data_IF_891121386356
#
_entry.id   IF_891121386356
#
_cell.length_a   1.000
_cell.length_b   1.000
_cell.length_c   1.000
_cell.angle_alpha   90.00
_cell.angle_beta   90.00
_cell.angle_gamma   90.00
#
_symmetry.space_group_name_H-M   'P 1'
#
loop_
_entity.id
_entity.type
_entity.pdbx_description
1 polymer ?
#
# COMPACT_ATOMS: atom_id res chain seq x y z
N UNK A 1 -1.34 -58.75 5.59
CA UNK A 1 -1.24 -57.36 6.37
C UNK A 1 -2.13 -57.00 6.88
N UNK A 2 -2.37 -56.82 8.50
CA UNK A 2 -3.31 -57.13 9.34
C UNK A 2 -4.02 -55.16 8.78
N UNK A 3 -5.72 -55.38 8.25
CA UNK A 3 -5.78 -54.33 8.13
C UNK A 3 -6.00 -53.51 9.33
N UNK A 4 -6.94 -53.98 10.49
CA UNK A 4 -7.32 -53.56 11.73
C UNK A 4 -5.68 -52.48 12.25
N UNK A 5 -4.23 -52.95 11.72
CA UNK A 5 -3.36 -52.00 12.02
C UNK A 5 -2.96 -50.45 10.69
N UNK A 6 -3.41 -51.08 9.62
CA UNK A 6 -3.54 -50.03 8.41
C UNK A 6 -4.56 -48.80 8.83
N UNK A 7 -6.08 -49.21 9.40
CA UNK A 7 -7.04 -48.38 9.71
C UNK A 7 -6.50 -47.63 10.91
N UNK A 8 -5.74 -48.47 12.05
CA UNK A 8 -5.65 -47.54 13.41
C UNK A 8 -4.32 -47.01 12.80
N UNK A 9 -3.15 -47.08 12.38
CA UNK A 9 -1.48 -46.28 11.64
C UNK A 9 -2.86 -44.70 10.89
N UNK A 10 -3.38 -44.81 10.64
CA UNK A 10 -4.35 -43.83 9.76
C UNK A 10 -5.23 -42.80 10.60
N UNK A 11 -5.89 -43.63 11.90
CA UNK A 11 -6.63 -42.22 12.49
C UNK A 11 -5.38 -41.77 13.28
N UNK A 12 -4.35 -42.51 14.14
CA UNK A 12 -3.15 -41.97 14.48
C UNK A 12 -2.54 -40.36 13.96
N UNK A 13 -2.22 -41.07 12.30
CA UNK A 13 -1.62 -39.88 11.69
C UNK A 13 -2.59 -38.80 11.51
N UNK A 14 -3.99 -38.98 11.23
CA UNK A 14 -4.70 -37.91 11.17
C UNK A 14 -4.97 -36.87 12.61
N UNK A 15 -5.21 -37.64 13.90
CA UNK A 15 -5.17 -36.95 15.00
C UNK A 15 -3.81 -36.04 15.37
N UNK A 16 -2.84 -36.58 15.08
CA UNK A 16 -1.83 -35.94 14.94
C UNK A 16 -1.49 -34.71 14.47
N UNK A 17 -2.17 -34.66 13.16
CA UNK A 17 -2.10 -33.60 11.74
C UNK A 17 -3.27 -33.11 12.52
N UNK A 18 -4.50 -32.64 12.85
CA UNK A 18 -5.64 -32.15 13.62
C UNK A 18 -4.63 -31.57 15.15
N UNK A 19 -4.77 -32.18 15.68
CA UNK A 19 -4.04 -31.84 16.88
C UNK A 19 -2.89 -30.36 16.58
N UNK A 20 -1.92 -30.65 16.03
CA UNK A 20 -1.13 -29.76 15.57
C UNK A 20 -1.10 -28.67 15.13
N UNK A 21 -2.34 -28.59 13.81
CA UNK A 21 -2.90 -27.38 13.21
C UNK A 21 -3.89 -26.66 13.84
N UNK A 22 -4.69 -27.46 14.65
CA UNK A 22 -4.69 -26.68 16.00
C UNK A 22 -3.89 -25.92 16.57
N UNK A 23 -3.02 -26.40 17.25
CA UNK A 23 -2.12 -25.51 17.39
C UNK A 23 -1.84 -24.24 17.17
N UNK A 24 -1.57 -24.81 15.69
CA UNK A 24 -1.14 -23.65 14.55
C UNK A 24 -2.05 -22.44 14.54
N UNK A 25 -3.62 -22.71 14.38
CA UNK A 25 -4.48 -21.99 14.05
C UNK A 25 -4.72 -21.00 15.96
N UNK A 26 -4.56 -21.96 16.51
CA UNK A 26 -4.04 -20.94 17.79
C UNK A 26 -2.91 -19.91 18.22
N UNK A 27 -2.24 -20.26 17.28
CA UNK A 27 -0.85 -19.30 17.18
C UNK A 27 -0.03 -19.69 18.14
N UNK A 28 0.11 -21.26 19.11
CA UNK A 28 1.22 -21.91 19.62
C UNK A 28 2.10 -22.66 19.09
N UNK A 29 2.71 -21.85 18.30
CA UNK A 29 3.77 -22.46 17.82
C UNK A 29 4.60 -23.49 18.41
N UNK A 30 5.16 -23.14 19.89
CA UNK A 30 6.18 -24.49 20.43
C UNK A 30 5.00 -25.39 20.41
N UNK A 31 4.18 -25.25 21.04
CA UNK A 31 3.32 -26.83 20.92
C UNK A 31 2.82 -27.48 20.06
N UNK A 32 2.52 -26.88 18.50
CA UNK A 32 2.44 -27.35 17.37
C UNK A 32 3.86 -27.98 17.26
N UNK A 33 5.38 -27.14 17.09
CA UNK A 33 6.28 -28.32 16.46
C UNK A 33 6.69 -29.15 17.84
N UNK A 34 6.46 -29.56 18.92
CA UNK A 34 6.69 -30.46 19.44
C UNK A 34 5.56 -32.00 19.11
N UNK A 35 4.50 -31.53 18.58
CA UNK A 35 3.56 -32.59 18.35
C UNK A 35 4.16 -32.94 16.60
N UNK A 36 4.74 -31.82 15.60
CA UNK A 36 4.76 -32.70 14.69
C UNK A 36 6.72 -32.91 14.81
N UNK A 37 7.03 -32.63 15.45
CA UNK A 37 8.42 -33.42 16.01
C UNK A 37 8.28 -34.75 16.02
N UNK A 38 6.81 -35.39 17.11
CA UNK A 38 6.63 -36.17 17.57
C UNK A 38 6.27 -37.31 16.26
N UNK A 39 5.04 -36.47 15.40
CA UNK A 39 4.75 -37.03 14.46
C UNK A 39 6.09 -37.46 13.14
N UNK A 40 6.50 -36.99 12.69
CA UNK A 40 8.10 -37.15 11.77
C UNK A 40 8.87 -37.85 12.46
N UNK A 41 8.99 -38.35 13.82
CA UNK A 41 9.43 -39.65 14.46
C UNK A 41 8.91 -40.42 14.14
N UNK A 42 7.30 -40.57 14.79
CA UNK A 42 6.45 -41.78 14.28
C UNK A 42 6.37 -42.27 13.13
N UNK A 43 5.98 -41.27 12.34
CA UNK A 43 5.79 -41.68 10.51
C UNK A 43 6.73 -41.11 9.84
N UNK A 44 8.09 -41.19 9.74
CA UNK A 44 8.95 -40.46 9.12
C UNK A 44 8.74 -41.00 7.51
N UNK A 45 8.25 -41.20 6.99
CA UNK A 45 7.56 -41.47 5.75
C UNK A 45 6.54 -40.41 5.03
N UNK A 46 5.87 -39.42 6.15
CA UNK A 46 4.55 -39.47 5.60
C UNK A 46 5.18 -37.54 5.48
N UNK A 47 5.10 -37.27 4.40
CA UNK A 47 6.01 -35.92 3.67
C UNK A 47 5.02 -34.24 4.47
N UNK A 48 3.49 -34.78 4.22
CA UNK A 48 2.80 -33.86 5.02
C UNK A 48 3.35 -33.41 6.55
N UNK A 49 3.35 -34.08 7.23
CA UNK A 49 4.22 -33.75 8.56
C UNK A 49 5.53 -33.19 8.25
N UNK A 50 6.12 -33.23 7.66
CA UNK A 50 7.63 -32.64 7.13
C UNK A 50 7.47 -31.02 6.67
N UNK A 51 5.74 -30.67 5.81
CA UNK A 51 5.16 -29.20 5.22
C UNK A 51 4.85 -28.88 6.80
N UNK A 52 4.15 -29.33 7.41
CA UNK A 52 3.63 -28.63 8.79
C UNK A 52 5.00 -28.24 9.53
N UNK A 53 5.93 -29.21 9.88
CA UNK A 53 6.93 -28.78 10.97
C UNK A 53 7.21 -27.64 9.91
N UNK A 54 7.80 -27.75 8.95
CA UNK A 54 8.53 -26.80 8.26
C UNK A 54 8.16 -25.61 8.21
N UNK A 55 6.91 -25.56 8.02
CA UNK A 55 5.72 -24.08 8.61
C UNK A 55 5.54 -23.50 9.62
N UNK A 56 5.61 -24.90 10.80
CA UNK A 56 5.99 -24.01 12.05
C UNK A 56 7.30 -23.65 11.93
N UNK A 57 8.27 -24.19 11.67
CA UNK A 57 9.77 -23.84 12.12
C UNK A 57 9.80 -22.37 11.08
N UNK A 58 9.12 -22.08 10.46
CA UNK A 58 9.43 -20.62 9.68
C UNK A 58 8.53 -19.96 10.72
N UNK A 59 7.18 -19.99 11.54
CA UNK A 59 6.69 -18.91 11.98
C UNK A 59 7.31 -19.29 13.39
N UNK A 60 8.57 -19.78 13.59
CA UNK A 60 9.34 -19.84 14.85
C UNK A 60 10.66 -19.13 14.54
N UNK A 61 10.90 -18.80 13.30
CA UNK A 61 12.61 -17.81 12.45
C UNK A 61 13.23 -18.97 12.14
N UNK A 62 13.11 -20.15 12.48
CA UNK A 62 14.03 -21.64 12.03
C UNK A 62 14.09 -21.78 10.96
N UNK A 63 14.29 -20.75 9.95
CA UNK A 63 14.65 -21.05 9.06
C UNK A 63 15.35 -21.71 8.04
N UNK A 64 16.29 -22.32 8.89
CA UNK A 64 17.55 -23.44 8.04
C UNK A 64 16.59 -24.57 8.39
N UNK A 65 16.41 -25.06 9.12
CA UNK A 65 15.66 -26.23 9.19
C UNK A 65 14.27 -26.65 9.45
N UNK A 66 13.75 -25.05 8.55
CA UNK A 66 12.38 -25.37 7.71
C UNK A 66 12.50 -25.35 5.76
N UNK A 67 13.59 -24.91 5.65
CA UNK A 67 14.04 -25.25 4.63
C UNK A 67 14.35 -27.17 4.08
N UNK A 68 15.08 -27.59 5.34
CA UNK A 68 15.18 -28.79 5.23
C UNK A 68 14.35 -29.62 5.20
N UNK A 69 13.14 -29.39 5.90
CA UNK A 69 11.89 -29.78 6.30
C UNK A 69 11.14 -29.70 4.55
N UNK A 70 10.99 -28.41 4.31
CA UNK A 70 10.09 -28.29 2.97
C UNK A 70 10.71 -29.10 1.73
N UNK A 71 12.41 -28.95 1.22
CA UNK A 71 13.16 -29.59 0.63
C UNK A 71 13.18 -31.36 0.59
N UNK A 72 12.54 -31.94 2.10
CA UNK A 72 11.96 -33.45 1.76
C UNK A 72 11.13 -33.64 1.57
N UNK A 73 9.93 -32.94 1.54
CA UNK A 73 8.53 -32.37 1.05
C UNK A 73 8.37 -32.66 -0.46
N UNK A 74 9.53 -31.54 -0.83
CA UNK A 74 9.41 -31.35 -2.06
C UNK A 74 10.48 -32.65 -3.06
N UNK A 75 10.80 -33.63 -2.06
CA UNK A 75 11.10 -34.99 -2.74
C UNK A 75 10.35 -35.92 -3.28
N UNK A 76 9.17 -35.62 -2.45
CA UNK A 76 8.37 -36.31 -3.20
C UNK A 76 7.06 -35.66 -3.45
N UNK A 77 6.72 -34.26 -3.54
CA UNK A 77 6.20 -33.53 -4.43
C UNK A 77 6.63 -32.63 -5.05
N UNK A 78 7.39 -32.52 -5.89
CA UNK A 78 8.41 -31.99 -6.97
C UNK A 78 8.01 -30.26 -7.25
N UNK A 79 6.35 -30.62 -7.53
CA UNK A 79 6.35 -29.15 -8.40
C UNK A 79 5.22 -28.26 -7.19
N UNK A 80 4.92 -28.84 -6.15
CA UNK A 80 4.11 -28.24 -5.01
C UNK A 80 4.67 -26.84 -4.91
N UNK A 81 4.21 -25.66 -5.52
CA UNK A 81 4.55 -24.22 -5.42
C UNK A 81 4.44 -23.67 -4.19
N UNK A 82 3.47 -24.00 -3.34
CA UNK A 82 3.60 -23.33 -1.98
C UNK A 82 4.99 -23.73 -1.20
N UNK A 83 5.40 -25.01 -1.03
CA UNK A 83 6.62 -25.37 -0.32
C UNK A 83 7.70 -25.00 -1.10
N UNK A 84 7.94 -24.81 -2.32
CA UNK A 84 8.65 -23.71 -3.37
C UNK A 84 8.75 -22.07 -2.67
N UNK A 85 7.66 -21.54 -2.55
CA UNK A 85 7.62 -19.77 -2.12
C UNK A 85 7.62 -19.79 -0.78
N UNK A 86 7.67 -21.21 -0.09
CA UNK A 86 8.15 -21.23 1.52
C UNK A 86 9.74 -21.18 1.83
N UNK A 87 10.23 -21.90 0.80
CA UNK A 87 11.56 -21.77 0.96
C UNK A 87 12.38 -20.40 0.32
N UNK A 88 11.50 -19.96 -0.42
CA UNK A 88 12.05 -18.38 -0.99
C UNK A 88 11.80 -17.41 0.17
N UNK A 89 10.75 -17.61 1.04
CA UNK A 89 10.53 -16.66 1.86
C UNK A 89 11.76 -16.72 2.89
N UNK A 90 11.86 -18.55 3.29
CA UNK A 90 12.95 -18.37 4.60
C UNK A 90 14.52 -17.92 4.06
N UNK A 91 14.76 -18.46 2.54
CA UNK A 91 15.91 -17.56 2.15
C UNK A 91 16.18 -16.31 2.16
N UNK A 92 14.94 -15.43 1.65
CA UNK A 92 14.87 -14.22 1.90
C UNK A 92 15.02 -13.56 3.36
N UNK A 93 14.65 -14.39 4.31
CA UNK A 93 14.80 -13.61 6.18
C UNK A 93 16.00 -14.05 6.23
N UNK A 94 16.92 -14.81 5.26
CA UNK A 94 18.60 -15.14 5.49
C UNK A 94 19.70 -14.29 4.54
N UNK A 95 18.91 -13.47 4.13
CA UNK A 95 19.31 -12.63 2.83
C UNK A 95 19.79 -13.49 1.56
N UNK A 96 19.87 -14.62 1.86
CA UNK A 96 20.09 -15.26 0.18
C UNK A 96 19.17 -14.85 -0.68
N UNK A 97 19.23 -13.95 -1.35
CA UNK A 97 17.92 -13.29 -2.39
C UNK A 97 18.59 -13.77 -4.35
N UNK A 98 19.90 -14.02 -4.28
CA UNK A 98 19.58 -15.26 -5.18
C UNK A 98 18.93 -16.55 -5.13
N UNK A 99 18.97 -17.31 -4.03
CA UNK A 99 18.51 -18.24 -3.96
C UNK A 99 16.70 -18.84 -3.75
N UNK A 100 16.75 -17.47 -3.27
CA UNK A 100 15.34 -16.57 -3.03
C UNK A 100 14.42 -16.65 -4.57
N UNK A 101 15.22 -15.97 -5.33
CA UNK A 101 14.72 -15.75 -6.32
C UNK A 101 14.28 -17.10 -7.47
N UNK A 102 15.61 -17.79 -7.34
CA UNK A 102 15.31 -19.15 -8.04
C UNK A 102 14.14 -20.05 -7.77
N UNK A 103 13.58 -20.04 -6.26
CA UNK A 103 13.00 -20.65 -5.74
C UNK A 103 11.49 -19.83 -5.63
N UNK A 104 11.64 -18.71 -5.91
CA UNK A 104 10.06 -18.00 -6.32
C UNK A 104 9.92 -18.21 -7.59
N UNK A 105 10.91 -18.39 -8.88
CA UNK A 105 10.57 -18.32 -10.09
C UNK A 105 9.86 -19.83 -10.51
N UNK A 106 10.55 -20.80 -9.45
CA UNK A 106 9.88 -22.55 -9.78
C UNK A 106 8.49 -22.16 -9.53
N UNK A 107 8.27 -21.22 -8.40
CA UNK A 107 6.92 -20.86 -7.56
C UNK A 107 5.93 -20.59 -8.40
N UNK A 108 6.29 -19.43 -9.66
CA UNK A 108 5.33 -19.01 -10.37
C UNK A 108 5.38 -19.78 -11.49
N UNK A 109 6.14 -20.23 -11.89
CA UNK A 109 6.38 -21.11 -12.81
C UNK A 109 5.38 -22.83 -13.32
N UNK A 110 5.76 -23.07 -11.81
CA UNK A 110 4.25 -24.24 -11.11
C UNK A 110 2.88 -24.20 -10.97
N UNK A 111 2.65 -23.20 -10.46
CA UNK A 111 1.67 -22.20 -10.00
C UNK A 111 0.79 -22.34 -11.41
N UNK A 112 1.56 -21.48 -12.54
CA UNK A 112 1.02 -21.19 -13.63
C UNK A 112 0.36 -22.84 -14.24
N UNK A 113 1.04 -23.76 -14.27
CA UNK A 113 0.82 -25.53 -14.65
C UNK A 113 -0.28 -25.75 -14.05
N UNK A 114 0.15 -25.90 -12.68
CA UNK A 114 -1.38 -26.01 -11.60
C UNK A 114 -2.62 -25.87 -12.18
N UNK A 115 -2.61 -24.23 -12.01
CA UNK A 115 -4.12 -23.84 -12.73
C UNK A 115 -4.74 -24.22 -14.27
N UNK A 116 -3.57 -24.18 -14.78
CA UNK A 116 -3.96 -24.59 -16.46
C UNK A 116 -4.45 -26.01 -15.90
N UNK A 117 -3.94 -27.07 -15.43
CA UNK A 117 -4.14 -28.54 -15.13
C UNK A 117 -5.97 -28.59 -14.62
N UNK A 118 -6.08 -27.74 -13.78
CA UNK A 118 -7.37 -27.62 -12.94
C UNK A 118 -8.49 -27.13 -13.77
N UNK A 119 -8.11 -25.99 -14.72
CA UNK A 119 -8.93 -25.37 -15.21
C UNK A 119 -9.63 -26.63 -16.39
N UNK A 120 -8.80 -27.47 -16.88
CA UNK A 120 -9.05 -28.39 -17.88
C UNK A 120 -9.33 -29.56 -17.22
N UNK A 121 -9.42 -29.76 -15.11
CA UNK A 121 -9.65 -31.14 -14.95
C UNK A 121 -10.75 -30.37 -13.92
N UNK A 122 -12.62 -30.52 -14.34
CA UNK A 122 -13.35 -29.94 -13.22
C UNK A 122 -13.60 -29.81 -12.26
N UNK A 123 -14.16 -29.15 -11.55
CA UNK A 123 -14.46 -28.88 -9.87
C UNK A 123 -14.20 -29.93 -9.14
N UNK A 124 -14.35 -31.23 -8.92
CA UNK A 124 -13.78 -32.01 -7.92
C UNK A 124 -12.43 -32.24 -7.47
N UNK A 125 -11.29 -31.83 -8.04
CA UNK A 125 -10.43 -31.53 -7.10
C UNK A 125 -10.19 -30.16 -6.33
N UNK A 126 -10.91 -28.96 -6.37
CA UNK A 126 -10.99 -27.86 -5.88
C UNK A 126 -11.44 -28.76 -4.20
N UNK A 127 -12.49 -29.57 -4.28
CA UNK A 127 -13.01 -30.28 -2.61
C UNK A 127 -11.27 -30.44 -2.44
N UNK A 128 -10.38 -31.25 -2.70
CA UNK A 128 -8.98 -31.91 -2.17
C UNK A 128 -8.38 -31.00 -1.05
N UNK A 129 -8.63 -29.58 -1.87
CA UNK A 129 -7.88 -28.16 -0.86
C UNK A 129 -8.50 -28.60 0.36
N UNK A 130 -9.91 -28.36 0.65
CA UNK A 130 -10.32 -28.30 1.62
C UNK A 130 -9.88 -29.18 2.74
N UNK A 131 -9.42 -30.44 2.85
CA UNK A 131 -8.84 -31.28 3.95
C UNK A 131 -7.38 -30.92 4.69
N UNK A 132 -6.60 -29.67 3.75
CA UNK A 132 -5.61 -29.54 4.21
C UNK A 132 -5.15 -28.28 5.00
N UNK A 133 -6.56 -27.39 5.39
CA UNK A 133 -6.42 -25.86 5.83
C UNK A 133 -6.04 -25.27 4.85
N UNK A 134 -6.48 -24.10 5.55
CA UNK A 134 -4.99 -22.51 4.97
C UNK A 134 -3.52 -22.66 4.43
N UNK A 135 -3.12 -23.85 5.28
CA UNK A 135 -1.68 -23.69 5.27
C UNK A 135 -1.11 -23.88 3.87
N UNK A 136 -1.66 -24.56 2.86
CA UNK A 136 -1.28 -25.06 1.79
C UNK A 136 -1.85 -24.05 0.32
N UNK A 137 -2.26 -23.07 0.87
CA UNK A 137 -2.69 -22.70 -0.24
C UNK A 137 -2.46 -21.14 -0.31
N UNK A 138 -1.55 -20.47 -0.68
CA UNK A 138 -0.65 -18.88 -0.75
C UNK A 138 -1.21 -18.33 -2.07
N UNK A 139 -1.85 -17.45 -1.91
CA UNK A 139 -2.37 -16.15 -2.64
C UNK A 139 -1.05 -16.03 -3.79
N UNK A 140 -1.41 -15.87 -5.16
CA UNK A 140 -0.95 -15.68 -6.31
C UNK A 140 -0.35 -13.71 -6.01
N UNK A 141 -1.24 -13.51 -5.88
CA UNK A 141 -0.46 -11.87 -5.64
C UNK A 141 1.00 -12.01 -4.37
N UNK A 142 0.88 -12.83 -3.25
CA UNK A 142 1.90 -12.51 -2.55
C UNK A 142 2.90 -13.03 -3.04
N UNK A 143 2.84 -14.62 -4.09
CA UNK A 143 4.55 -14.86 -4.83
C UNK A 143 4.92 -13.86 -5.99
N UNK A 144 3.98 -12.75 -6.31
CA UNK A 144 4.43 -11.50 -7.03
C UNK A 144 5.14 -10.81 -6.01
N UNK A 145 4.17 -10.20 -4.97
CA UNK A 145 4.87 -9.19 -4.23
C UNK A 145 5.90 -9.70 -3.57
N UNK A 146 6.35 -10.67 -3.31
CA UNK A 146 7.78 -11.32 -2.73
C UNK A 146 8.69 -11.52 -3.21
N UNK A 147 8.44 -11.49 -4.95
CA UNK A 147 9.35 -11.91 -5.75
C UNK A 147 10.14 -10.78 -6.36
N UNK A 148 9.19 -9.65 -6.50
CA UNK A 148 9.46 -7.78 -6.46
C UNK A 148 10.35 -7.67 -5.20
N UNK A 149 9.86 -7.49 -4.41
CA UNK A 149 10.53 -7.43 -2.90
C UNK A 149 12.37 -7.79 -3.30
N UNK A 150 12.07 -9.17 -3.41
CA UNK A 150 13.75 -9.99 -3.71
C UNK A 150 14.39 -9.31 -4.76
N UNK A 151 13.87 -9.38 -6.21
CA UNK A 151 14.13 -8.46 -7.35
C UNK A 151 14.76 -7.16 -7.03
N UNK A 152 14.06 -6.13 -6.52
CA UNK A 152 14.21 -4.86 -5.80
C UNK A 152 15.40 -4.96 -4.79
N UNK A 153 15.78 -6.07 -4.21
CA UNK A 153 17.27 -6.47 -3.69
C UNK A 153 18.31 -6.68 -4.58
N UNK A 154 17.99 -7.35 -5.41
CA UNK A 154 18.67 -7.75 -6.26
C UNK A 154 19.32 -6.53 -7.34
N UNK A 155 18.65 -5.14 -7.20
CA UNK A 155 18.37 -4.04 -8.22
C UNK A 155 17.81 -4.60 -9.53
N UNK A 156 17.27 -5.79 -9.80
CA UNK A 156 15.82 -5.86 -10.57
C UNK A 156 14.77 -5.20 -10.79
N UNK A 157 14.98 -3.87 -10.95
CA UNK A 157 14.17 -2.63 -10.69
C UNK A 157 13.14 -3.10 -12.08
N UNK A 158 13.31 -3.57 -12.85
CA UNK A 158 12.51 -3.59 -14.29
C UNK A 158 11.42 -4.98 -13.59
N UNK A 159 12.34 -6.05 -13.61
CA UNK A 159 11.51 -7.23 -13.22
C UNK A 159 10.61 -7.38 -12.17
N UNK A 160 11.00 -6.24 -10.94
CA UNK A 160 10.13 -5.95 -9.56
C UNK A 160 9.20 -4.86 -10.20
N UNK A 161 8.82 -4.23 -11.09
CA UNK A 161 8.25 -3.83 -11.43
C UNK A 161 6.89 -4.21 -11.89
N UNK A 162 7.47 -5.38 -12.79
CA UNK A 162 6.27 -5.78 -13.16
C UNK A 162 5.39 -6.96 -12.83
N UNK A 163 6.23 -7.45 -11.89
CA UNK A 163 5.77 -8.59 -10.47
C UNK A 163 5.20 -7.33 -9.43
N UNK A 164 5.38 -6.42 -9.17
CA UNK A 164 4.07 -5.25 -8.37
C UNK A 164 3.07 -5.27 -9.37
N UNK A 165 3.00 -5.22 -10.40
CA UNK A 165 1.71 -4.85 -11.73
C UNK A 165 1.07 -6.35 -11.72
N UNK A 166 1.75 -6.92 -11.81
CA UNK A 166 1.28 -8.57 -11.70
C UNK A 166 0.22 -9.04 -10.44
N UNK A 167 1.04 -8.83 -9.51
CA UNK A 167 0.30 -8.90 -8.24
C UNK A 167 -1.07 -7.88 -7.99
N UNK A 168 -0.79 -6.57 -8.62
CA UNK A 168 -1.81 -5.25 -8.35
C UNK A 168 -3.16 -5.93 -9.09
N UNK A 169 -3.07 -6.49 -9.98
CA UNK A 169 -3.86 -6.78 -11.44
C UNK A 169 -4.67 -8.00 -10.90
N UNK A 170 -4.15 -9.38 -10.22
CA UNK A 170 -4.45 -10.41 -8.86
C UNK A 170 -5.81 -9.55 -8.09
N UNK A 171 -4.97 -8.61 -7.20
CA UNK A 171 -5.94 -8.56 -5.71
C UNK A 171 -5.17 -6.62 -6.22
N UNK A 172 -5.90 -6.07 -6.18
CA UNK A 172 -5.93 -4.50 -6.12
C UNK A 172 -5.82 -4.14 -4.28
N UNK A 173 -6.43 -4.55 -3.74
CA UNK A 173 -6.58 -4.21 -2.36
C UNK A 173 -5.10 -5.15 -1.41
N UNK A 174 -4.30 -5.92 -2.39
CA UNK A 174 -3.01 -6.13 -1.56
C UNK A 174 -1.74 -5.00 -1.89
N UNK A 175 -1.25 -4.34 -0.38
CA UNK A 175 -0.97 -3.00 -0.07
C UNK A 175 0.46 -2.64 -0.25
N UNK A 176 1.48 -4.53 -0.17
CA UNK A 176 2.94 -4.47 -0.22
C UNK A 176 3.51 -3.80 -1.87
N UNK A 177 2.50 -4.04 -3.17
CA UNK A 177 3.09 -4.02 -4.38
C UNK A 177 2.77 -2.57 -4.51
N UNK A 178 1.96 -1.38 -4.07
CA UNK A 178 1.94 -0.28 -4.32
C UNK A 178 3.01 0.45 -3.82
N UNK A 179 3.67 -0.52 -2.25
CA UNK A 179 4.44 0.40 -1.22
C UNK A 179 5.88 0.16 -2.02
N UNK A 180 6.25 -0.63 -2.50
CA UNK A 180 7.41 -1.30 -3.27
C UNK A 180 7.75 -0.48 -4.79
N UNK A 181 6.49 -0.58 -5.65
CA UNK A 181 6.22 0.49 -6.80
C UNK A 181 6.66 1.95 -6.84
N UNK A 182 5.78 2.25 -5.41
CA UNK A 182 6.30 3.68 -4.89
C UNK A 182 7.93 4.16 -5.03
N UNK A 183 8.28 2.84 -3.95
CA UNK A 183 9.63 2.72 -3.69
C UNK A 183 10.21 3.39 -5.41
N UNK A 184 10.07 2.57 -5.95
CA UNK A 184 10.48 2.57 -7.44
C UNK A 184 10.42 3.85 -8.35
N UNK A 185 8.85 4.09 -8.38
CA UNK A 185 9.20 5.68 -8.85
C UNK A 185 9.78 6.85 -8.19
N UNK A 186 9.72 6.65 -7.08
CA UNK A 186 10.55 7.67 -6.13
C UNK A 186 12.30 7.75 -6.46
N UNK A 187 12.61 6.44 -6.80
CA UNK A 187 14.31 6.01 -7.00
C UNK A 187 14.49 6.75 -8.55
N UNK A 188 13.51 6.51 -9.31
CA UNK A 188 13.36 7.23 -10.69
C UNK A 188 12.52 8.90 -10.89
N UNK A 189 12.30 8.90 -9.82
CA UNK A 189 12.46 11.16 -9.60
C UNK A 189 11.07 11.06 -9.87
N UNK A 190 10.41 10.20 -10.36
CA UNK A 190 8.69 10.08 -10.23
C UNK A 190 8.08 10.87 -9.44
N UNK A 191 8.17 11.65 -8.64
CA UNK A 191 7.64 12.17 -7.16
C UNK A 191 6.28 11.52 -6.95
N UNK A 192 5.22 12.35 -8.18
CA UNK A 192 3.53 12.31 -8.50
C UNK A 192 3.25 10.89 -7.92
N UNK A 193 4.20 10.09 -9.41
CA UNK A 193 3.58 8.58 -9.09
C UNK A 193 4.15 7.62 -7.83
N UNK A 194 5.15 8.63 -7.59
CA UNK A 194 5.57 7.47 -5.76
C UNK A 194 4.30 7.58 -4.70
N UNK A 195 4.13 9.22 -4.67
CA UNK A 195 3.48 9.81 -3.76
C UNK A 195 2.14 8.94 -3.73
N UNK A 196 1.25 8.83 -5.14
CA UNK A 196 -0.08 7.96 -5.07
C UNK A 196 0.17 6.88 -5.15
N UNK A 197 1.08 6.27 -4.99
CA UNK A 197 1.45 4.47 -4.44
C UNK A 197 1.85 4.66 -3.41
N UNK A 198 2.43 5.33 -2.78
CA UNK A 198 2.70 5.36 -1.35
C UNK A 198 1.77 5.86 -0.78
N UNK A 199 0.60 6.50 -0.82
CA UNK A 199 -1.02 6.99 -0.30
C UNK A 199 -1.71 5.66 -0.58
N UNK A 200 -1.80 4.83 -1.43
CA UNK A 200 -2.60 3.81 -1.46
C UNK A 200 -2.19 2.50 -0.86
N UNK A 201 -0.82 2.29 -0.48
CA UNK A 201 -0.29 1.22 0.13
C UNK A 201 -0.32 1.50 1.80
N UNK A 202 0.02 2.96 1.89
CA UNK A 202 -1.05 3.53 3.60
C UNK A 202 -2.41 3.44 4.02
N UNK A 203 -3.01 3.56 2.67
CA UNK A 203 -4.56 3.80 3.00
C UNK A 203 -5.37 2.02 2.79
N UNK A 204 -4.53 0.88 2.22
CA UNK A 204 -4.58 -0.18 2.29
C UNK A 204 -4.03 -0.86 3.85
N UNK A 205 -3.36 -0.06 4.55
CA UNK A 205 -2.89 -0.25 6.13
C UNK A 205 -1.53 -0.60 6.58
N UNK A 206 -0.77 -0.40 4.97
CA UNK A 206 0.32 -1.27 5.43
C UNK A 206 1.44 0.20 5.92
N UNK A 207 1.58 0.18 7.11
CA UNK A 207 1.93 1.50 8.33
C UNK A 207 3.80 1.50 7.61
N UNK A 208 4.46 1.49 7.06
CA UNK A 208 5.89 1.37 6.49
C UNK A 208 5.49 2.66 5.95
N UNK A 209 4.89 2.77 4.89
CA UNK A 209 4.12 3.24 3.89
C UNK A 209 3.61 4.85 4.28
N UNK A 210 3.21 4.68 5.54
CA UNK A 210 3.02 6.24 6.35
C UNK A 210 4.54 6.37 6.74
N UNK A 211 5.05 6.15 7.28
CA UNK A 211 6.78 6.31 8.17
C UNK A 211 7.10 6.91 6.58
N UNK A 212 7.32 6.30 5.72
CA UNK A 212 8.11 6.74 4.25
C UNK A 212 7.28 8.61 3.46
N UNK A 213 6.07 8.28 3.62
CA UNK A 213 5.27 9.38 3.08
C UNK A 213 6.04 10.23 4.16
N UNK A 214 5.41 10.39 5.46
CA UNK A 214 6.19 11.51 6.58
C UNK A 214 7.54 11.92 6.41
N UNK A 215 8.45 10.75 5.82
CA UNK A 215 10.19 10.63 6.12
C UNK A 215 10.16 11.34 4.55
N UNK A 216 9.55 11.04 3.03
CA UNK A 216 9.98 12.00 2.38
C UNK A 216 8.88 13.40 2.01
N UNK A 217 7.67 13.07 2.14
CA UNK A 217 7.28 14.62 2.22
C UNK A 217 6.54 15.41 3.45
N UNK A 218 7.16 14.80 4.76
CA UNK A 218 6.33 15.56 5.91
C UNK A 218 6.10 16.40 6.28
N UNK A 219 6.93 17.62 5.45
CA UNK A 219 6.62 19.11 5.11
C UNK A 219 5.66 19.61 5.01
N UNK A 220 5.27 19.00 4.10
CA UNK A 220 3.82 19.09 3.36
C UNK A 220 2.49 18.77 4.35
N UNK A 221 2.66 17.82 5.35
CA UNK A 221 1.76 18.31 6.67
C UNK A 221 1.65 18.64 7.10
N UNK A 222 2.44 19.72 7.97
CA UNK A 222 2.48 21.52 8.38
C UNK A 222 1.77 22.06 7.62
N UNK A 223 1.84 21.89 6.33
CA UNK A 223 1.21 23.13 5.39
C UNK A 223 -0.73 22.56 5.35
N UNK A 224 -0.87 20.91 5.09
CA UNK A 224 -2.09 20.73 5.18
C UNK A 224 -3.17 20.86 6.28
N UNK A 225 -2.06 20.67 7.67
CA UNK A 225 -2.90 20.99 8.75
C UNK A 225 -3.11 22.66 8.93
N UNK A 226 -2.23 23.52 8.70
CA UNK A 226 -2.60 24.91 8.84
C UNK A 226 -3.51 25.11 7.70
N UNK A 227 -3.52 24.95 6.27
CA UNK A 227 -4.69 24.93 5.28
C UNK A 227 -5.93 24.28 5.65
N UNK A 228 -5.86 23.40 6.68
CA UNK A 228 -7.04 22.22 7.13
C UNK A 228 -7.50 23.64 8.14
N UNK A 229 -6.87 24.18 9.11
CA UNK A 229 -7.00 25.49 10.18
C UNK A 229 -7.78 26.44 9.25
N UNK A 230 -7.11 26.97 8.28
CA UNK A 230 -7.59 27.89 7.36
C UNK A 230 -8.76 28.05 6.78
N UNK A 231 -9.07 26.48 6.54
CA UNK A 231 -10.39 26.18 5.71
C UNK A 231 -11.57 26.54 6.81
N UNK A 232 -11.29 25.69 7.87
CA UNK A 232 -12.25 25.65 8.94
C UNK A 232 -12.47 26.97 9.43
N UNK A 233 -11.51 27.67 9.80
CA UNK A 233 -11.75 28.81 10.18
C UNK A 233 -12.50 29.94 8.93
N UNK A 234 -11.89 30.36 7.96
CA UNK A 234 -12.57 30.56 6.62
C UNK A 234 -14.18 30.71 6.69
N UNK A 235 -14.62 28.97 6.73
CA UNK A 235 -15.86 28.58 6.87
C UNK A 235 -16.62 29.03 8.03
N UNK A 236 -16.37 29.20 8.89
CA UNK A 236 -17.20 29.91 10.30
C UNK A 236 -18.12 31.27 10.31
N UNK A 237 -18.69 31.16 10.92
CA UNK A 237 -19.44 32.87 11.17
C UNK A 237 -18.76 33.74 10.90
N UNK A 238 -18.22 33.31 12.27
CA UNK A 238 -17.31 34.45 12.23
C UNK A 238 -16.22 35.36 11.67
N UNK A 239 -15.40 34.05 10.95
CA UNK A 239 -14.79 34.64 9.46
C UNK A 239 -15.43 35.54 8.50
N UNK A 240 -16.67 35.07 8.12
CA UNK A 240 -17.66 35.78 7.54
C UNK A 240 -18.15 36.88 7.90
N UNK A 241 -18.38 37.21 8.90
CA UNK A 241 -18.92 38.46 9.71
C UNK A 241 -17.52 39.05 9.49
N UNK A 242 -16.55 39.05 9.37
CA UNK A 242 -14.72 39.84 9.61
C UNK A 242 -14.37 40.05 8.64
N UNK A 243 -14.56 38.89 7.47
CA UNK A 243 -13.93 39.12 6.27
C UNK A 243 -15.30 39.70 5.23
N UNK A 244 -16.34 39.39 5.63
CA UNK A 244 -17.16 40.03 4.98
C UNK A 244 -17.44 41.52 4.81
N UNK A 245 -17.24 41.77 6.32
CA UNK A 245 -17.18 42.87 6.19
C UNK A 245 -15.86 44.02 5.87
N UNK A 246 -14.37 43.38 5.71
CA UNK A 246 -13.71 43.68 4.90
C UNK A 246 -14.09 44.29 3.67
N UNK A 247 -15.11 42.46 2.81
CA UNK A 247 -14.66 42.64 1.43
C UNK A 247 -15.91 43.83 1.04
N UNK A 248 -16.98 43.72 1.37
CA UNK A 248 -17.68 45.01 1.62
C UNK A 248 -17.27 46.52 1.42
N UNK A 249 -16.77 46.31 2.51
CA UNK A 249 -15.61 47.88 2.45
C UNK A 249 -14.84 48.41 1.59
N UNK A 250 -14.64 47.47 0.47
CA UNK A 250 -13.68 47.36 -0.23
C UNK A 250 -14.19 47.06 -1.71
N UNK A 251 -15.05 47.50 -1.79
CA UNK A 251 -16.23 47.27 -3.36
C UNK A 251 -15.99 46.05 -3.84
N UNK A 252 -15.45 44.72 -3.32
CA UNK A 252 -14.94 43.90 -3.52
C UNK A 252 -15.74 43.15 -4.81
N UNK A 253 -17.32 42.61 -4.15
CA UNK A 253 -17.60 41.44 -4.82
C UNK A 253 -18.67 42.18 -6.21
N UNK A 254 -18.84 43.37 -6.06
CA UNK A 254 -19.05 43.88 -7.23
C UNK A 254 -18.10 43.97 -8.50
N UNK A 255 -16.77 44.11 -8.10
CA UNK A 255 -15.32 44.44 -8.94
C UNK A 255 -15.13 43.19 -9.46
N UNK A 256 -14.96 42.19 -8.66
CA UNK A 256 -14.75 40.77 -8.99
C UNK A 256 -15.80 40.70 -10.22
N UNK A 257 -17.06 40.38 -10.08
CA UNK A 257 -18.05 39.91 -10.59
C UNK A 257 -17.76 40.84 -12.55
N UNK A 258 -17.63 42.07 -12.54
CA UNK A 258 -16.89 43.31 -13.19
C UNK A 258 -15.92 42.48 -14.00
N UNK A 259 -14.72 41.83 -13.27
CA UNK A 259 -13.81 41.59 -13.79
C UNK A 259 -14.18 40.58 -14.68
N UNK A 260 -14.35 39.46 -14.12
CA UNK A 260 -14.47 37.81 -14.73
C UNK A 260 -15.77 38.13 -15.49
N UNK A 261 -16.68 38.80 -15.70
CA UNK A 261 -17.63 39.01 -17.14
C UNK A 261 -16.71 39.53 -18.12
N UNK A 262 -15.56 39.94 -18.07
CA UNK A 262 -14.72 40.28 -19.08
C UNK A 262 -14.16 39.13 -20.07
N UNK A 263 -13.55 38.19 -18.94
CA UNK A 263 -12.82 36.89 -19.19
C UNK A 263 -13.64 35.43 -19.79
N UNK A 264 -14.64 35.73 -20.41
CA UNK A 264 -15.38 34.10 -21.42
C UNK A 264 -13.91 33.57 -22.12
N UNK A 265 -13.83 32.82 -21.14
CA UNK A 265 -12.91 31.86 -22.20
C UNK A 265 -11.29 31.81 -22.25
N UNK A 266 -10.45 32.15 -21.17
CA UNK A 266 -9.06 32.03 -21.01
C UNK A 266 -8.37 31.12 -20.15
N UNK A 267 -7.54 30.88 -20.72
CA UNK A 267 -6.04 29.75 -20.45
C UNK A 267 -5.69 29.99 -18.33
N UNK A 268 -6.30 28.61 -17.73
CA UNK A 268 -6.00 28.80 -16.43
C UNK A 268 -4.53 29.72 -16.23
N UNK A 269 -3.47 29.46 -16.95
CA UNK A 269 -2.16 30.44 -16.78
C UNK A 269 -2.36 31.26 -16.69
N UNK A 270 -3.60 32.47 -17.62
CA UNK A 270 -4.16 33.70 -17.07
C UNK A 270 -5.12 34.14 -16.23
N UNK A 271 -5.98 33.51 -16.08
CA UNK A 271 -6.54 33.18 -14.68
C UNK A 271 -5.58 33.31 -13.45
N UNK A 272 -4.86 32.64 -13.26
CA UNK A 272 -3.74 32.66 -12.29
C UNK A 272 -3.14 33.61 -12.19
N UNK A 273 -2.45 34.50 -12.90
CA UNK A 273 -1.82 35.91 -12.91
C UNK A 273 -3.14 36.64 -12.74
N UNK A 274 -4.21 36.92 -12.93
CA UNK A 274 -5.33 37.33 -12.77
C UNK A 274 -4.84 37.70 -11.40
N UNK A 275 -5.58 36.32 -11.11
CA UNK A 275 -6.06 36.17 -9.54
C UNK A 275 -4.26 36.38 -8.80
N UNK A 276 -3.28 36.02 -8.67
CA UNK A 276 -2.44 36.96 -8.29
C UNK A 276 -2.14 38.27 -8.49
N UNK A 277 -2.30 39.03 -9.38
CA UNK A 277 -2.47 40.46 -9.25
C UNK A 277 -3.69 41.14 -8.45
N UNK A 278 -4.35 40.51 -8.32
CA UNK A 278 -5.69 40.85 -7.67
C UNK A 278 -5.52 40.76 -6.07
N UNK A 279 -5.03 39.56 -5.60
CA UNK A 279 -4.53 39.49 -4.35
C UNK A 279 -3.60 40.32 -3.67
N UNK A 280 -2.80 40.81 -4.78
CA UNK A 280 -1.76 42.07 -4.38
C UNK A 280 -2.04 42.92 -4.31
N UNK A 281 -3.25 43.55 -5.11
CA UNK A 281 -3.81 44.65 -4.72
C UNK A 281 -4.86 44.94 -3.47
N UNK A 282 -5.43 43.70 -3.28
CA UNK A 282 -6.34 43.27 -2.04
C UNK A 282 -5.52 43.43 -0.72
N UNK A 283 -4.37 42.95 -0.99
CA UNK A 283 -3.44 42.92 0.07
C UNK A 283 -2.71 44.01 0.60
N UNK A 284 -2.17 44.99 -0.75
CA UNK A 284 -2.08 46.47 -0.14
C UNK A 284 -3.18 47.36 0.50
N UNK A 285 -4.56 47.06 -0.03
CA UNK A 285 -5.52 47.75 0.58
C UNK A 285 -5.85 47.69 1.82
N UNK A 286 -5.72 45.83 2.34
CA UNK A 286 -5.95 45.73 3.83
C UNK A 286 -4.64 45.83 4.45
N UNK A 287 -3.57 46.13 4.13
CA UNK A 287 -2.40 46.58 4.75
C UNK A 287 -2.58 47.91 5.64
N UNK A 288 -3.36 48.89 4.58
CA UNK A 288 -3.79 50.10 4.90
C UNK A 288 -4.55 50.22 6.09
N UNK A 289 -5.49 49.68 6.44
CA UNK A 289 -6.68 49.04 7.19
C UNK A 289 -6.46 48.77 8.83
N UNK A 290 -5.40 47.37 8.65
CA UNK A 290 -5.46 46.27 9.73
C UNK A 290 -4.28 46.86 10.36
N UNK A 291 -3.50 47.62 9.28
CA UNK A 291 -1.52 47.54 10.01
C UNK A 291 -0.81 46.47 10.27
N UNK A 292 -0.94 45.40 10.53
CA UNK A 292 -0.11 44.10 10.87
C UNK A 292 -1.21 43.37 10.40
N UNK A 293 -0.78 42.12 9.09
CA UNK A 293 -1.72 41.26 8.65
C UNK A 293 -0.21 39.44 8.86
N UNK A 294 -1.13 39.01 10.01
CA UNK A 294 -0.09 37.71 10.40
C UNK A 294 -0.67 36.58 9.20
N UNK A 295 0.18 35.58 9.02
CA UNK A 295 0.37 34.29 7.70
C UNK A 295 -1.00 33.54 7.43
N UNK A 296 -0.99 33.20 8.67
CA UNK A 296 -3.40 32.83 9.05
C UNK A 296 -3.90 33.79 8.20
N UNK A 297 -3.79 34.92 8.15
CA UNK A 297 -5.06 35.92 7.76
C UNK A 297 -5.43 35.92 6.32
N UNK A 298 -3.61 36.16 5.83
CA UNK A 298 -3.21 36.07 4.18
C UNK A 298 -3.89 34.32 3.45
N UNK A 299 -3.84 33.39 4.28
CA UNK A 299 -4.36 32.47 4.14
C UNK A 299 -5.60 31.84 4.03
N UNK A 300 -6.72 33.19 4.76
CA UNK A 300 -8.21 33.12 4.86
C UNK A 300 -8.39 33.82 3.36
N UNK A 301 -8.14 35.02 3.15
CA UNK A 301 -8.07 35.74 1.97
C UNK A 301 -7.95 35.25 0.80
N UNK A 302 -6.77 34.53 0.95
CA UNK A 302 -6.64 33.54 -0.59
C UNK A 302 -7.79 32.45 -0.66
N UNK A 303 -7.97 32.05 0.01
CA UNK A 303 -9.14 30.72 0.08
C UNK A 303 -10.51 31.22 0.19
N UNK A 304 -10.79 33.00 0.36
CA UNK A 304 -12.05 33.09 -0.21
C UNK A 304 -12.28 33.31 -1.50
N UNK A 305 -10.90 34.65 -2.33
CA UNK A 305 -11.00 34.16 -3.31
C UNK A 305 -11.37 33.03 -4.43
N UNK A 306 -10.20 32.20 -4.08
CA UNK A 306 -10.33 31.14 -4.84
C UNK A 306 -11.50 30.64 -5.32
N UNK A 307 -12.75 30.66 -3.51
CA UNK A 307 -14.45 30.32 -3.57
C UNK A 307 -15.07 31.06 -4.43
N UNK A 308 -14.68 32.54 -4.59
CA UNK A 308 -15.47 33.09 -5.63
C UNK A 308 -15.15 32.52 -6.88
N UNK A 309 -13.66 32.38 -7.70
CA UNK A 309 -13.51 31.47 -8.70
C UNK A 309 -13.88 30.67 -9.03
N UNK A 310 -14.34 29.45 -8.14
CA UNK A 310 -14.94 28.19 -8.70
C UNK A 310 -16.25 28.50 -8.73
N UNK A 311 -17.12 29.16 -8.07
CA UNK A 311 -18.34 30.39 -8.60
C UNK A 311 -18.57 30.39 -9.68
N UNK A 312 -17.87 30.56 -10.32
CA UNK A 312 -17.35 31.23 -12.17
C UNK A 312 -16.96 29.98 -12.95
N UNK A 313 -16.22 28.89 -12.09
CA UNK A 313 -14.94 28.17 -12.80
C UNK A 313 -15.04 26.76 -12.16
N UNK A 314 -16.43 25.82 -12.15
CA UNK A 314 -16.39 25.01 -10.92
C UNK A 314 -15.44 23.66 -11.57
N UNK A 315 -14.59 23.76 -12.78
CA UNK A 315 -13.99 22.50 -13.18
C UNK A 315 -12.14 22.81 -12.70
N UNK A 316 -12.41 23.61 -12.11
CA UNK A 316 -10.51 23.99 -11.56
C UNK A 316 -10.66 23.32 -10.02
N UNK A 317 -9.65 22.64 -9.35
CA UNK A 317 -9.39 21.62 -8.52
C UNK A 317 -8.79 22.74 -7.30
N UNK A 318 -9.77 23.13 -6.64
CA UNK A 318 -9.60 23.83 -5.63
C UNK A 318 -8.93 23.91 -4.54
N UNK A 319 -8.52 23.03 -4.11
CA UNK A 319 -7.47 22.84 -3.24
C UNK A 319 -6.04 22.59 -4.24
N UNK A 320 -6.05 22.43 -5.41
CA UNK A 320 -4.54 22.73 -5.72
C UNK A 320 -4.09 24.09 -6.14
N UNK A 321 -5.38 24.73 -6.49
CA UNK A 321 -5.49 26.05 -7.29
C UNK A 321 -5.03 27.06 -5.89
N UNK A 322 -5.62 27.03 -4.84
CA UNK A 322 -5.74 28.01 -3.77
C UNK A 322 -3.85 27.92 -3.37
N UNK A 323 -3.89 26.58 -2.95
CA UNK A 323 -2.07 26.44 -2.03
C UNK A 323 -1.46 26.65 -2.60
N UNK A 324 -1.33 26.97 -4.75
CA UNK A 324 -0.42 27.40 -5.32
C UNK A 324 -0.76 28.71 -5.19
N UNK A 325 -1.59 29.53 -5.37
CA UNK A 325 -1.97 30.76 -5.10
C UNK A 325 -1.12 31.49 -4.00
N UNK A 326 -1.49 31.03 -2.81
CA UNK A 326 -1.03 30.79 -1.28
C UNK A 326 0.69 30.87 -1.38
N UNK A 327 1.15 29.97 -1.87
CA UNK A 327 2.51 29.75 -1.86
C UNK A 327 3.48 30.64 -2.39
N UNK A 328 3.15 30.92 -3.88
CA UNK A 328 3.35 32.40 -4.75
C UNK A 328 3.09 33.78 -4.28
N UNK A 329 2.25 34.05 -3.94
CA UNK A 329 1.68 34.85 -2.56
C UNK A 329 2.99 35.29 -1.31
N UNK A 330 2.84 34.00 -1.00
CA UNK A 330 3.85 34.12 0.37
C UNK A 330 5.49 34.55 -0.40
N UNK A 331 5.88 34.01 -1.35
CA UNK A 331 6.97 33.98 -1.88
C UNK A 331 7.08 35.58 -2.52
N UNK A 332 6.37 36.17 -2.95
CA UNK A 332 6.35 37.22 -3.67
C UNK A 332 6.00 38.55 -2.83
N UNK A 333 5.35 38.47 -1.07
CA UNK A 333 5.21 39.28 0.22
C UNK A 333 6.16 39.66 0.66
N UNK A 334 7.50 38.52 0.92
CA UNK A 334 8.54 38.92 1.61
C UNK A 334 9.28 39.79 0.94
#
# INVERSE_FOLDING_TARGET
MNTDKIYESSREEIALEIKGTVQLEAGNNEKAISIFNSATSVYPKNPYFYYLSGYTKQNLKMYIDAIKDFEYYLEIHQNHYNALFRIGLCLQHLNNFQRALEYYNKSVEYFKEFKTTIENLSEDLHKNENINGNYFNIPKEKIYGNRANVKMSLNDWGGALDDCENAITINADYPQPYFLRGVYFYNSEEHEKAKKDLKKAASLGFEQANTTLKQLYGNETSNDTFFTEVKQFADSPEAKQRTGGILMRTGFKPEINSVLSEFDSLNISIMQQVAESYLKNMWQQYKKVAGEINDFYKAVIAYEVSKAIEELYPQIDQDNFWKTIFNNAHKSFK
#
